data_IF_226931662529
#
_entry.id   IF_226931662529
#
_cell.length_a   1.000
_cell.length_b   1.000
_cell.length_c   1.000
_cell.angle_alpha   90.00
_cell.angle_beta   90.00
_cell.angle_gamma   90.00
#
_symmetry.space_group_name_H-M   'P 1'
#
loop_
_entity.id
_entity.type
_entity.pdbx_description
1 polymer ?
#
# COMPACT_ATOMS: atom_id res chain seq x y z
N UNK A 1 4.27 -11.27 -9.48
CA UNK A 1 5.57 -11.88 -9.71
C UNK A 1 6.28 -10.44 -10.58
N UNK A 2 5.84 -9.35 -10.09
CA UNK A 2 6.78 -8.40 -11.09
C UNK A 2 7.18 -7.73 -10.80
N UNK A 3 7.44 -7.55 -9.00
CA UNK A 3 8.13 -6.89 -8.37
C UNK A 3 9.46 -7.31 -8.22
N UNK A 4 9.41 -8.67 -8.13
CA UNK A 4 10.69 -9.40 -8.61
C UNK A 4 11.29 -9.42 -9.90
N UNK A 5 10.86 -9.29 -11.20
CA UNK A 5 10.94 -8.79 -12.26
C UNK A 5 11.68 -7.51 -12.40
N UNK A 6 11.04 -6.38 -11.78
CA UNK A 6 11.66 -5.38 -11.50
C UNK A 6 13.18 -5.36 -10.90
N UNK A 7 13.05 -5.81 -9.78
CA UNK A 7 14.59 -6.30 -8.91
C UNK A 7 15.10 -6.72 -9.96
N UNK A 8 15.04 -8.04 -10.59
CA UNK A 8 15.96 -8.49 -11.76
C UNK A 8 16.92 -7.57 -12.67
N UNK A 9 15.18 -6.60 -12.92
CA UNK A 9 16.09 -5.33 -14.04
C UNK A 9 16.38 -4.88 -13.67
N UNK A 10 16.64 -4.23 -12.45
CA UNK A 10 17.64 -3.37 -11.82
C UNK A 10 16.50 -1.65 -12.10
N UNK A 11 15.11 -1.81 -12.09
CA UNK A 11 14.45 -0.76 -12.83
C UNK A 11 14.16 0.39 -11.70
N UNK A 12 14.45 1.37 -11.58
CA UNK A 12 14.59 2.60 -10.31
C UNK A 12 12.90 3.03 -10.74
N UNK A 13 12.24 2.07 -9.59
CA UNK A 13 10.40 3.25 -9.29
C UNK A 13 10.02 2.64 -8.37
N UNK A 14 9.38 3.56 -7.93
CA UNK A 14 8.43 3.76 -6.87
C UNK A 14 6.90 3.00 -6.73
N UNK A 15 6.70 2.03 -5.80
CA UNK A 15 5.62 1.53 -6.23
C UNK A 15 4.87 2.27 -5.13
N UNK A 16 3.55 2.37 -4.94
CA UNK A 16 3.11 3.27 -3.65
C UNK A 16 1.31 1.98 -3.46
N UNK A 17 1.50 2.02 -2.53
CA UNK A 17 0.55 0.73 -1.88
C UNK A 17 -0.52 1.96 -0.82
N UNK A 18 -1.31 2.37 -1.37
CA UNK A 18 -2.43 3.30 -0.46
C UNK A 18 -3.58 2.21 0.24
N UNK A 19 -3.32 1.36 1.19
CA UNK A 19 -3.86 0.80 2.02
C UNK A 19 -4.86 1.19 2.80
N UNK A 20 -6.21 0.48 2.59
CA UNK A 20 -7.41 0.77 3.56
C UNK A 20 -8.17 -0.28 4.07
N UNK A 21 -7.27 -1.18 4.57
CA UNK A 21 -7.70 -2.85 5.13
C UNK A 21 -8.91 -3.64 3.76
N UNK A 22 -8.78 -3.52 3.00
CA UNK A 22 -9.35 -4.44 1.77
C UNK A 22 -10.15 -3.94 0.68
N UNK A 23 -11.63 -4.00 1.17
CA UNK A 23 -12.01 -3.28 -0.09
C UNK A 23 -13.33 -2.07 0.41
N UNK A 24 -12.54 -1.18 0.90
CA UNK A 24 -12.86 0.22 1.45
C UNK A 24 -14.37 0.29 0.98
N UNK A 25 -14.06 0.97 -0.25
CA UNK A 25 -15.22 2.00 -0.54
C UNK A 25 -16.67 0.80 -1.07
N UNK A 26 -16.23 -0.31 -1.50
CA UNK A 26 -17.10 -1.28 -1.42
C UNK A 26 -17.76 -1.39 -0.05
N UNK A 27 -17.26 -1.75 0.86
CA UNK A 27 -17.92 -1.37 2.04
C UNK A 27 -18.62 -0.44 1.98
N UNK A 28 -18.16 1.35 1.99
CA UNK A 28 -18.83 2.24 2.05
C UNK A 28 -20.04 1.97 1.44
N UNK A 29 -19.96 1.96 0.00
CA UNK A 29 -21.03 1.59 -0.75
C UNK A 29 -22.25 0.38 -0.71
N UNK A 30 -21.90 -0.50 0.47
CA UNK A 30 -23.15 -1.73 0.74
C UNK A 30 -23.28 -0.93 2.52
N UNK A 31 -23.20 0.05 2.72
CA UNK A 31 -23.37 0.29 3.98
C UNK A 31 -24.57 1.60 3.06
N UNK A 32 -24.08 2.36 2.54
CA UNK A 32 -24.76 3.65 1.71
C UNK A 32 -25.85 2.91 1.36
N UNK A 33 -26.26 1.47 1.01
CA UNK A 33 -27.82 0.76 0.34
C UNK A 33 -27.92 0.04 1.29
N UNK A 34 -27.71 0.50 2.95
CA UNK A 34 -28.61 -0.89 3.41
C UNK A 34 -27.85 -2.08 4.22
N UNK A 35 -27.02 -2.91 3.60
CA UNK A 35 -27.01 -4.09 3.42
C UNK A 35 -25.68 -4.29 4.47
N UNK A 36 -25.47 -5.00 4.77
CA UNK A 36 -24.56 -5.28 5.92
C UNK A 36 -23.30 -5.85 5.46
N UNK A 37 -21.62 -5.84 5.38
CA UNK A 37 -21.26 -5.41 4.83
C UNK A 37 -20.27 -6.77 4.72
N UNK A 38 -20.10 -7.68 3.57
CA UNK A 38 -19.69 -8.78 3.69
C UNK A 38 -18.85 -9.10 2.78
N UNK A 39 -17.49 -9.97 3.26
CA UNK A 39 -16.26 -10.12 2.01
C UNK A 39 -15.51 -8.89 1.72
N UNK A 40 -15.03 -7.93 2.95
CA UNK A 40 -14.58 -6.35 2.26
C UNK A 40 -13.51 -6.37 2.91
N UNK A 41 -13.26 -6.93 3.99
CA UNK A 41 -12.79 -6.85 5.26
C UNK A 41 -11.02 -7.79 5.06
N UNK A 42 -9.91 -7.64 4.67
CA UNK A 42 -8.83 -8.55 3.80
C UNK A 42 -7.54 -8.04 5.30
N UNK A 43 -7.02 -9.38 5.72
CA UNK A 43 -6.04 -9.35 6.63
C UNK A 43 -4.85 -8.90 5.84
N UNK A 44 -4.65 -8.96 4.41
CA UNK A 44 -3.57 -7.99 4.17
C UNK A 44 -2.32 -8.79 4.33
N UNK A 45 -0.87 -8.85 3.08
CA UNK A 45 0.61 -9.11 3.79
C UNK A 45 0.59 -7.59 4.73
N UNK A 46 2.28 -7.86 5.21
CA UNK A 46 2.97 -6.97 5.85
C UNK A 46 3.67 -6.75 4.25
N UNK A 47 2.96 -5.36 3.30
CA UNK A 47 3.70 -5.31 2.60
C UNK A 47 5.37 -4.57 2.46
N UNK A 48 5.60 -3.89 3.27
CA UNK A 48 7.19 -3.35 3.60
C UNK A 48 7.91 -4.74 3.28
N UNK A 49 7.93 -5.88 3.79
CA UNK A 49 8.32 -7.05 4.81
C UNK A 49 8.05 -8.26 3.06
N UNK A 50 7.20 -7.99 2.55
CA UNK A 50 7.44 -8.65 1.19
C UNK A 50 7.81 -7.85 -0.14
N UNK A 51 7.76 -6.52 0.10
CA UNK A 51 9.00 -6.16 -0.63
C UNK A 51 10.32 -6.26 -0.63
N UNK A 52 10.85 -6.26 0.51
CA UNK A 52 11.89 -6.97 1.22
C UNK A 52 12.37 -8.30 0.79
N UNK A 53 11.31 -9.62 1.15
CA UNK A 53 11.62 -10.54 1.02
C UNK A 53 12.21 -10.84 -0.69
N UNK A 54 11.40 -10.25 -1.58
CA UNK A 54 11.91 -10.04 -3.37
C UNK A 54 13.24 -9.34 -3.75
N UNK A 55 13.76 -8.32 -2.78
CA UNK A 55 14.89 -8.13 -2.92
C UNK A 55 14.76 -6.57 -3.50
N UNK A 56 13.53 -5.69 -3.13
CA UNK A 56 13.05 -4.60 -3.22
C UNK A 56 13.41 -3.71 -2.00
N UNK A 57 13.72 -2.40 -2.02
CA UNK A 57 13.21 -1.36 -0.63
C UNK A 57 11.56 -1.60 -0.16
N UNK A 58 11.59 -2.01 0.99
CA UNK A 58 9.89 -1.81 1.44
C UNK A 58 10.09 -1.18 2.82
N UNK A 59 8.91 0.06 2.72
CA UNK A 59 8.97 1.06 3.28
C UNK A 59 7.51 1.34 4.21
N UNK A 60 7.40 1.33 5.31
CA UNK A 60 6.12 2.15 5.35
C UNK A 60 5.96 3.56 5.73
N UNK A 61 4.83 4.32 5.80
CA UNK A 61 5.23 6.24 5.57
C UNK A 61 4.07 6.30 6.16
N UNK A 62 3.73 7.49 7.43
CA UNK A 62 2.25 8.17 8.06
C UNK A 62 2.68 9.46 7.29
N UNK A 63 1.25 9.58 6.40
CA UNK A 63 0.67 10.67 6.03
C UNK A 63 1.34 11.41 4.50
N UNK A 64 1.03 12.21 4.57
CA UNK A 64 1.48 13.30 2.72
C UNK A 64 2.83 13.75 3.01
N UNK A 65 3.25 14.42 4.42
CA UNK A 65 4.83 14.89 4.05
C UNK A 65 5.65 13.92 4.17
N UNK A 66 5.44 12.36 5.19
CA UNK A 66 6.03 11.37 5.17
C UNK A 66 6.29 10.52 3.60
N UNK A 67 5.25 10.78 3.01
CA UNK A 67 4.86 9.98 1.84
C UNK A 67 6.09 11.22 0.58
N UNK A 68 5.65 12.05 1.01
CA UNK A 68 6.96 13.06 -0.54
C UNK A 68 8.27 12.96 -0.05
N UNK A 69 8.90 12.76 0.91
CA UNK A 69 9.68 12.82 1.81
C UNK A 69 10.61 11.04 1.09
N UNK A 70 9.99 10.25 1.41
CA UNK A 70 9.53 8.78 0.75
C UNK A 70 9.73 8.60 -0.56
N UNK A 71 9.12 9.57 -1.52
CA UNK A 71 9.34 9.62 -2.61
C UNK A 71 10.24 10.00 -3.20
N UNK A 72 11.32 11.40 -2.91
CA UNK A 72 12.02 11.82 -2.90
C UNK A 72 13.07 10.78 -2.62
N UNK A 73 13.75 10.29 -1.23
CA UNK A 73 14.60 9.03 -1.29
C UNK A 73 14.15 8.09 -2.39
N UNK A 74 12.67 7.60 -2.83
CA UNK A 74 13.47 6.47 -3.63
C UNK A 74 13.41 6.89 -5.24
N UNK A 75 13.30 8.07 -5.98
CA UNK A 75 14.21 8.67 -6.97
C UNK A 75 15.69 8.31 -6.98
N UNK A 76 16.24 8.39 -5.93
CA UNK A 76 17.65 8.19 -5.85
C UNK A 76 18.40 7.03 -5.33
N UNK A 77 17.33 6.09 -4.87
CA UNK A 77 16.96 4.50 -4.91
C UNK A 77 17.83 3.60 -5.69
N UNK A 78 18.79 2.97 -5.75
CA UNK A 78 18.80 1.90 -6.62
C UNK A 78 18.04 0.90 -6.76
N UNK A 79 17.24 0.39 -7.66
CA UNK A 79 16.09 -0.52 -7.58
C UNK A 79 14.95 -0.04 -6.98
N UNK A 80 13.92 -0.89 -7.29
CA UNK A 80 12.29 -0.60 -6.67
C UNK A 80 12.23 -0.40 -5.99
N UNK A 81 11.14 0.71 -5.05
CA UNK A 81 10.94 1.11 -3.70
C UNK A 81 9.24 0.67 -3.60
N UNK A 82 9.17 -0.19 -3.02
CA UNK A 82 7.56 -0.21 -2.34
C UNK A 82 7.32 1.04 -0.97
N UNK A 83 6.73 1.49 -0.92
CA UNK A 83 6.06 2.72 -0.21
C UNK A 83 4.90 2.34 0.23
N UNK A 84 4.61 1.53 1.40
CA UNK A 84 3.28 1.72 1.94
C UNK A 84 2.87 3.04 2.68
N UNK A 85 1.81 3.10 2.37
CA UNK A 85 0.75 4.14 3.71
C UNK A 85 -0.48 3.56 3.55
N UNK A 86 -0.71 4.03 5.16
CA UNK A 86 -2.97 4.18 5.38
C UNK A 86 -3.54 4.91 5.02
N UNK A 87 -4.27 4.65 4.40
CA UNK A 87 -5.54 5.74 3.54
C UNK A 87 -6.22 6.09 5.26
N UNK A 88 -5.99 7.09 5.26
CA UNK A 88 -6.56 8.60 6.20
C UNK A 88 -8.35 9.17 5.58
N UNK A 89 -9.14 7.78 5.29
CA UNK A 89 -10.53 8.30 4.40
C UNK A 89 -11.76 7.06 5.50
N UNK A 90 -12.97 7.92 5.15
CA UNK A 90 -13.74 6.58 5.85
C UNK A 90 -13.80 5.48 5.30
N UNK A 91 -13.00 5.09 4.02
CA UNK A 91 -12.79 3.77 3.44
C UNK A 91 -11.47 3.03 4.37
N UNK A 92 -10.49 3.53 4.40
CA UNK A 92 -9.65 3.04 5.69
C UNK A 92 -9.42 2.70 7.35
N UNK A 93 -10.40 4.10 7.61
CA UNK A 93 -10.32 4.17 9.31
C UNK A 93 -11.02 3.25 9.85
N UNK A 94 -12.02 2.72 9.32
CA UNK A 94 -13.48 2.10 9.56
C UNK A 94 -13.15 0.47 9.80
N UNK A 95 -11.65 -0.16 9.03
CA UNK A 95 -11.36 -0.66 8.52
C UNK A 95 -10.03 -1.54 9.09
N UNK A 96 -9.03 -0.55 9.14
CA UNK A 96 -7.68 -0.51 9.60
C UNK A 96 -8.04 -0.38 11.15
N UNK A 97 -8.61 0.12 11.40
CA UNK A 97 -8.89 -0.37 13.08
C UNK A 97 -9.05 -1.78 13.86
#
# INVERSE_FOLDING_TARGET
PELAAAVQAGVRMSLIVVDNGGYGEIRNEMEDRGDTPSGVKLTGPDFPALAQAMGARGIHVDGADALLAALTEAEAADGPTLIHITEDSRAGADMLG
#
